data_IF_348739774571
#
_entry.id   IF_348739774571
#
_cell.length_a   1.000
_cell.length_b   1.000
_cell.length_c   1.000
_cell.angle_alpha   90.00
_cell.angle_beta   90.00
_cell.angle_gamma   90.00
#
_symmetry.space_group_name_H-M   'P 1'
#
loop_
_entity.id
_entity.type
_entity.pdbx_description
1 polymer ?
#
# COMPACT_ATOMS: atom_id res chain seq x y z
N UNK A 1 -8.06 4.79 -12.28
CA UNK A 1 -6.46 5.19 -11.58
C UNK A 1 -5.47 4.04 -11.60
N UNK A 2 -4.00 4.41 -11.41
CA UNK A 2 -3.17 3.18 -11.32
C UNK A 2 -3.02 2.65 -10.35
N UNK A 3 -3.03 1.02 -10.46
CA UNK A 3 -3.16 0.41 -9.36
C UNK A 3 -2.22 -0.09 -8.36
N UNK A 4 -1.40 0.20 -7.05
CA UNK A 4 -0.42 -0.23 -6.55
C UNK A 4 -0.37 -1.59 -5.52
N UNK A 5 0.57 -2.65 -5.86
CA UNK A 5 1.20 -3.59 -5.00
C UNK A 5 1.58 -2.92 -3.91
N UNK A 6 0.86 -3.64 -2.50
CA UNK A 6 1.37 -3.19 -1.48
C UNK A 6 1.88 -3.80 -0.62
N UNK A 7 2.91 -3.99 0.53
CA UNK A 7 3.08 -4.76 1.66
C UNK A 7 3.17 -3.66 2.92
N UNK A 8 2.27 -3.65 4.07
CA UNK A 8 2.32 -3.42 5.12
C UNK A 8 2.28 -3.92 6.39
N UNK A 9 2.39 -3.15 7.46
CA UNK A 9 2.30 -3.48 8.95
C UNK A 9 1.09 -3.34 9.74
N UNK A 10 0.67 -4.21 10.23
CA UNK A 10 -0.80 -3.71 10.63
C UNK A 10 -0.19 -3.80 12.54
N UNK A 11 -1.18 -2.62 13.11
CA UNK A 11 -0.62 -2.51 14.60
C UNK A 11 -0.03 -3.84 15.46
N UNK A 12 -1.12 -4.81 15.19
CA UNK A 12 0.11 -6.43 15.54
C UNK A 12 0.93 -7.12 15.08
N UNK A 13 1.68 -5.88 14.82
CA UNK A 13 3.29 -6.67 14.06
C UNK A 13 2.65 -8.05 12.71
N UNK A 14 1.61 -8.11 12.56
CA UNK A 14 1.21 -9.18 10.99
C UNK A 14 1.30 -8.03 9.67
N UNK A 15 2.24 -8.66 8.90
CA UNK A 15 1.87 -8.33 7.78
C UNK A 15 0.63 -8.42 6.57
N UNK A 16 0.82 -7.46 5.91
CA UNK A 16 -0.58 -7.41 5.04
C UNK A 16 -0.40 -7.26 3.86
N UNK A 17 -0.76 -7.93 2.81
CA UNK A 17 -0.81 -7.23 1.60
C UNK A 17 -2.25 -7.25 1.08
N UNK A 18 -1.79 -6.43 -0.25
CA UNK A 18 -3.14 -6.44 -1.22
C UNK A 18 -3.09 -5.44 -2.09
N UNK A 19 -3.83 -5.06 -3.11
CA UNK A 19 -3.88 -3.84 -4.31
C UNK A 19 -4.59 -2.75 -3.68
N UNK A 20 -4.03 -1.45 -3.81
CA UNK A 20 -5.35 -0.51 -3.91
C UNK A 20 -4.83 0.73 -5.14
N UNK A 21 -5.79 1.19 -5.38
CA UNK A 21 -5.62 2.30 -6.17
C UNK A 21 -5.36 3.72 -5.97
N UNK A 22 -4.44 4.48 -6.47
CA UNK A 22 -4.04 5.72 -6.14
C UNK A 22 -3.40 6.08 -7.43
N UNK A 23 -3.03 7.58 -7.29
CA UNK A 23 -1.94 8.13 -8.20
C UNK A 23 -0.70 8.42 -8.42
N UNK A 24 -0.36 8.23 -7.18
CA UNK A 24 1.20 8.39 -6.78
C UNK A 24 1.61 6.83 -5.79
N UNK A 25 2.67 6.63 -5.45
CA UNK A 25 3.01 5.46 -4.36
C UNK A 25 2.78 6.36 -2.82
N UNK A 26 3.37 7.74 -2.87
CA UNK A 26 2.96 8.69 -1.79
C UNK A 26 1.85 8.70 -1.19
N UNK A 27 0.76 8.57 -2.03
CA UNK A 27 -0.47 8.63 -1.96
C UNK A 27 -1.15 7.02 -1.41
N UNK A 28 -0.90 6.27 -2.02
CA UNK A 28 -1.32 5.05 -1.84
C UNK A 28 -0.19 4.42 -0.14
N UNK A 29 0.74 5.27 -0.06
CA UNK A 29 1.28 4.73 1.72
C UNK A 29 0.70 5.91 2.68
N UNK A 30 0.10 7.40 2.29
CA UNK A 30 -0.94 8.20 2.93
C UNK A 30 -2.22 7.30 3.48
N UNK A 31 -2.73 6.65 2.26
CA UNK A 31 -3.88 5.47 2.55
C UNK A 31 -3.93 4.48 3.63
N UNK A 32 -2.48 4.03 3.33
CA UNK A 32 -1.93 2.82 4.29
C UNK A 32 -2.02 3.08 5.72
N UNK A 33 -1.63 4.45 5.90
CA UNK A 33 -1.20 5.63 7.16
C UNK A 33 -2.57 5.69 7.87
N UNK A 34 -3.60 6.14 7.05
CA UNK A 34 -4.62 6.31 7.11
C UNK A 34 -5.58 5.59 8.37
N UNK A 35 -5.23 3.81 7.64
CA UNK A 35 -5.49 2.62 8.20
C UNK A 35 -4.96 1.75 9.08
N UNK A 36 -3.81 3.09 9.41
CA UNK A 36 -3.16 2.74 10.83
C UNK A 36 -1.80 1.37 10.40
N UNK A 37 -1.99 1.39 9.39
CA UNK A 37 -1.22 0.18 8.70
C UNK A 37 0.41 0.98 8.37
N UNK A 38 1.56 0.45 8.89
CA UNK A 38 2.72 1.08 8.53
C UNK A 38 2.82 0.36 7.11
N UNK A 39 3.36 1.14 6.39
CA UNK A 39 3.41 1.12 4.60
C UNK A 39 5.41 0.53 5.00
N UNK A 40 5.73 -1.08 4.03
CA UNK A 40 6.90 -1.25 3.96
C UNK A 40 7.27 -1.28 2.60
N UNK A 41 6.17 -1.80 1.43
CA UNK A 41 6.68 -1.30 -0.08
C UNK A 41 5.64 -0.69 -0.32
N UNK A 42 5.27 -0.71 -1.19
CA UNK A 42 4.44 -0.07 -2.37
C UNK A 42 4.95 0.08 -3.66
N UNK A 43 4.24 -0.92 -4.74
CA UNK A 43 4.75 -0.51 -5.90
C UNK A 43 3.80 -0.29 -6.92
N UNK A 44 4.35 0.42 -8.05
CA UNK A 44 2.91 0.45 -9.53
C UNK A 44 2.98 -1.26 -9.93
N UNK A 45 1.98 -1.85 -9.83
CA UNK A 45 1.23 -2.88 -10.66
C UNK A 45 1.94 -2.78 -12.29
N UNK A 46 2.69 -3.57 -12.66
CA UNK A 46 2.75 -3.34 -14.15
C UNK A 46 1.72 -4.39 -14.33
N UNK A 47 0.83 -3.54 -15.80
CA UNK A 47 0.04 -4.55 -16.47
C UNK A 47 0.99 -4.77 -17.63
N UNK A 48 1.34 -6.07 -17.99
CA UNK A 48 1.25 -6.99 -18.75
C UNK A 48 0.81 -7.01 -20.06
#
# INVERSE_FOLDING_TARGET
MPAFEYTALRPNGRKTRGVLEGDTERQVRQQLRARELTPLEVRPVEER
#
